data_IF_512144344774
#
_entry.id   IF_512144344774
#
_cell.length_a   1.000
_cell.length_b   1.000
_cell.length_c   1.000
_cell.angle_alpha   90.00
_cell.angle_beta   90.00
_cell.angle_gamma   90.00
#
_symmetry.space_group_name_H-M   'P 1'
#
loop_
_entity.id
_entity.type
_entity.pdbx_description
1 polymer ?
#
# COMPACT_ATOMS: atom_id res chain seq x y z
N UNK A 1 22.62 47.79 1.61
CA UNK A 1 22.57 47.45 3.13
C UNK A 1 22.50 46.27 3.28
N UNK A 2 23.77 46.21 4.55
CA UNK A 2 23.88 45.09 4.82
C UNK A 2 23.24 44.19 6.19
N UNK A 3 22.65 43.52 6.76
CA UNK A 3 22.22 42.61 7.50
C UNK A 3 23.33 41.81 8.32
N UNK A 4 23.97 41.69 9.17
CA UNK A 4 24.67 40.49 9.85
C UNK A 4 23.88 39.19 10.54
N UNK A 5 23.71 38.45 10.70
CA UNK A 5 23.25 36.96 11.32
C UNK A 5 24.11 36.95 12.12
N UNK A 6 23.82 37.19 13.42
CA UNK A 6 24.85 37.16 14.88
C UNK A 6 25.06 35.54 15.00
N UNK A 7 26.58 34.98 15.34
CA UNK A 7 26.99 33.58 15.37
C UNK A 7 26.44 32.95 16.52
N UNK A 8 25.86 33.44 17.92
CA UNK A 8 25.56 33.36 18.78
C UNK A 8 24.39 31.73 18.78
N UNK A 9 23.61 31.86 17.99
CA UNK A 9 22.05 31.56 17.92
C UNK A 9 21.97 29.73 17.89
N UNK A 10 23.20 29.19 17.07
CA UNK A 10 23.67 27.69 16.91
C UNK A 10 23.76 27.10 18.22
N UNK A 11 24.26 27.32 18.97
CA UNK A 11 25.02 26.30 20.00
C UNK A 11 23.63 25.73 21.38
N UNK A 12 22.71 26.64 21.01
CA UNK A 12 21.50 25.73 21.98
C UNK A 12 20.70 25.21 22.21
N UNK A 13 20.85 24.49 20.75
CA UNK A 13 19.44 23.23 20.25
C UNK A 13 20.42 22.04 20.75
N UNK A 14 21.50 21.73 20.94
CA UNK A 14 21.94 20.40 21.45
C UNK A 14 22.11 19.91 22.95
N UNK A 15 22.21 20.87 23.79
CA UNK A 15 21.43 20.46 25.43
C UNK A 15 20.32 20.05 25.89
N UNK A 16 19.58 20.18 25.19
CA UNK A 16 18.26 19.53 25.52
C UNK A 16 18.08 17.80 25.80
N UNK A 17 18.90 17.16 25.08
CA UNK A 17 18.81 15.51 24.88
C UNK A 17 19.12 14.70 25.91
N UNK A 18 19.89 14.90 26.96
CA UNK A 18 20.36 14.18 27.88
C UNK A 18 19.52 13.76 28.64
N UNK A 19 18.67 14.79 29.72
CA UNK A 19 18.01 14.62 31.07
C UNK A 19 16.52 14.17 30.72
N UNK A 20 16.44 12.78 30.70
CA UNK A 20 14.94 12.18 30.81
C UNK A 20 15.01 10.97 31.28
N UNK A 21 15.86 10.45 31.49
CA UNK A 21 16.54 8.95 32.22
C UNK A 21 16.62 9.15 33.05
N UNK A 22 16.02 8.04 34.15
CA UNK A 22 17.00 7.58 36.13
C UNK A 22 16.63 8.51 36.78
N UNK A 23 15.17 8.29 37.45
CA UNK A 23 15.07 7.82 38.41
C UNK A 23 13.71 7.30 39.02
N UNK A 24 14.14 6.48 39.69
CA UNK A 24 13.11 5.05 40.58
C UNK A 24 13.01 5.52 41.79
N UNK A 25 11.97 4.88 42.70
CA UNK A 25 11.78 4.81 44.32
C UNK A 25 10.49 4.06 44.47
N UNK A 26 10.49 3.36 45.50
CA UNK A 26 9.17 2.59 45.63
C UNK A 26 8.06 3.20 46.47
N UNK A 27 7.32 2.35 46.49
CA UNK A 27 5.84 1.63 48.32
C UNK A 27 5.00 0.71 47.71
N UNK A 28 4.63 -0.36 48.28
CA UNK A 28 3.61 -0.72 49.60
C UNK A 28 2.49 -0.36 49.45
N UNK A 29 1.21 -1.25 49.48
CA UNK A 29 1.20 -2.92 49.41
C UNK A 29 0.20 -3.22 49.84
N UNK A 30 -0.55 -4.38 49.43
CA UNK A 30 -1.97 -4.90 49.80
C UNK A 30 -2.32 -6.18 49.24
N UNK A 31 -2.72 -7.26 49.82
CA UNK A 31 -3.53 -8.56 48.92
C UNK A 31 -3.51 -9.13 50.54
N UNK A 32 -4.82 -10.24 50.25
CA UNK A 32 -5.12 -10.70 49.09
C UNK A 32 -6.81 -10.27 48.87
N UNK A 33 -7.99 -11.51 49.00
CA UNK A 33 -8.02 -12.84 48.95
C UNK A 33 -8.68 -13.14 47.22
N UNK A 34 -9.17 -14.13 47.01
CA UNK A 34 -8.68 -15.51 46.98
C UNK A 34 -9.60 -16.75 46.73
N UNK A 35 -9.09 -17.97 46.07
CA UNK A 35 -9.60 -19.22 45.32
C UNK A 35 -9.91 -19.07 43.98
N UNK A 36 -10.20 -19.64 43.24
CA UNK A 36 -10.95 -21.50 43.79
C UNK A 36 -9.41 -22.31 42.48
N UNK A 37 -9.34 -23.85 42.85
CA UNK A 37 -9.21 -25.10 42.54
C UNK A 37 -9.30 -25.59 40.85
N UNK A 38 -8.14 -26.22 40.29
CA UNK A 38 -7.89 -27.71 40.15
C UNK A 38 -9.01 -28.10 39.09
N UNK A 39 -8.50 -29.16 38.16
CA UNK A 39 -7.36 -30.42 38.34
C UNK A 39 -7.08 -30.45 36.36
N UNK A 40 -6.26 -31.43 36.45
CA UNK A 40 -5.84 -32.43 35.25
C UNK A 40 -7.14 -32.90 34.62
N UNK A 41 -6.67 -33.78 33.49
CA UNK A 41 -5.66 -34.57 32.67
C UNK A 41 -5.69 -34.04 30.81
N UNK A 42 -5.44 -35.35 29.62
CA UNK A 42 -5.30 -36.67 29.82
C UNK A 42 -4.47 -36.62 28.31
N UNK A 43 -3.89 -37.82 28.43
CA UNK A 43 -3.81 -38.77 27.49
C UNK A 43 -4.93 -39.18 26.45
N UNK A 44 -4.55 -39.86 25.08
CA UNK A 44 -2.98 -39.91 24.39
C UNK A 44 -2.83 -40.47 23.06
N UNK A 45 -1.76 -40.76 22.44
CA UNK A 45 -1.42 -41.68 21.44
C UNK A 45 -2.45 -42.25 20.45
N UNK A 46 -2.12 -42.29 18.79
CA UNK A 46 -2.36 -43.91 17.82
C UNK A 46 -1.55 -43.10 16.70
N UNK A 47 -0.74 -44.60 16.22
CA UNK A 47 -0.09 -44.60 14.50
C UNK A 47 0.29 -45.60 14.59
N UNK A 48 0.26 -46.36 13.52
CA UNK A 48 0.28 -46.22 12.03
C UNK A 48 -0.63 -47.50 12.10
N UNK A 49 -0.94 -48.10 11.00
CA UNK A 49 -0.38 -49.31 10.33
C UNK A 49 0.51 -49.09 8.93
N UNK A 50 0.92 -50.15 8.94
CA UNK A 50 2.03 -49.93 7.24
C UNK A 50 1.48 -51.54 6.31
N UNK A 51 1.60 -51.21 5.09
CA UNK A 51 1.42 -52.62 4.25
C UNK A 51 2.82 -52.04 3.35
N UNK A 52 3.55 -53.42 2.39
CA UNK A 52 4.42 -53.45 2.06
C UNK A 52 4.56 -53.80 1.07
N UNK A 53 6.08 -53.65 0.41
CA UNK A 53 6.57 -55.00 -0.98
C UNK A 53 6.45 -54.07 -2.25
N UNK A 54 7.45 -54.60 -3.35
CA UNK A 54 9.03 -54.61 -3.22
C UNK A 54 9.51 -54.88 -4.23
N UNK A 55 11.08 -55.18 -4.40
CA UNK A 55 11.73 -54.96 -5.43
C UNK A 55 11.69 -54.30 -6.73
N UNK A 56 13.51 -54.07 -6.55
CA UNK A 56 13.86 -53.47 -7.71
C UNK A 56 14.34 -53.83 -9.24
N UNK A 57 14.55 -53.01 -10.10
CA UNK A 57 15.34 -53.35 -11.38
C UNK A 57 16.01 -52.06 -12.07
N UNK A 58 17.16 -52.21 -12.22
CA UNK A 58 17.84 -50.95 -12.71
C UNK A 58 18.30 -50.88 -14.40
N UNK A 59 17.74 -50.14 -15.08
CA UNK A 59 17.66 -49.65 -16.68
C UNK A 59 18.72 -48.44 -16.79
N UNK A 60 19.28 -48.40 -17.92
CA UNK A 60 20.33 -47.37 -18.23
C UNK A 60 19.70 -46.00 -18.97
N UNK A 61 20.06 -45.06 -19.19
CA UNK A 61 19.49 -43.68 -19.31
C UNK A 61 19.11 -43.70 -21.40
N UNK A 62 18.08 -44.11 -21.49
CA UNK A 62 17.74 -43.36 -22.67
C UNK A 62 18.19 -41.86 -22.84
N UNK A 63 18.35 -41.87 -24.44
CA UNK A 63 19.16 -40.52 -24.62
C UNK A 63 17.69 -39.27 -24.84
N UNK A 64 17.84 -38.26 -24.72
CA UNK A 64 17.36 -37.36 -25.17
C UNK A 64 16.98 -37.39 -26.62
N UNK A 65 15.85 -36.85 -27.22
CA UNK A 65 16.23 -36.42 -29.03
C UNK A 65 16.80 -35.10 -28.76
N UNK A 66 17.46 -34.39 -30.09
CA UNK A 66 18.35 -33.52 -30.25
C UNK A 66 17.00 -32.45 -30.48
N UNK A 67 17.33 -31.29 -29.58
CA UNK A 67 16.38 -30.04 -29.01
C UNK A 67 16.16 -29.46 -30.85
N UNK A 68 14.84 -29.56 -31.31
CA UNK A 68 14.83 -28.72 -33.07
C UNK A 68 15.01 -27.36 -32.62
N UNK A 69 16.35 -26.24 -32.78
CA UNK A 69 16.27 -25.01 -32.32
C UNK A 69 15.89 -24.12 -33.72
N UNK A 70 14.44 -23.84 -33.28
CA UNK A 70 14.10 -23.08 -34.37
C UNK A 70 14.91 -21.61 -34.32
N UNK A 71 15.28 -21.06 -36.11
CA UNK A 71 15.97 -20.16 -35.92
C UNK A 71 15.92 -18.83 -35.11
N UNK A 72 16.69 -17.97 -34.41
CA UNK A 72 16.30 -16.65 -33.91
C UNK A 72 16.22 -15.79 -34.55
N UNK A 73 14.77 -15.70 -34.34
CA UNK A 73 13.65 -14.33 -34.75
C UNK A 73 14.41 -13.25 -34.74
N UNK A 74 14.70 -13.09 -36.28
CA UNK A 74 15.74 -11.12 -36.37
C UNK A 74 15.24 -10.61 -35.42
N UNK A 75 15.93 -10.15 -34.10
CA UNK A 75 15.26 -9.01 -33.15
C UNK A 75 15.55 -7.50 -33.67
N UNK A 76 14.66 -7.43 -34.39
CA UNK A 76 14.62 -5.79 -34.86
C UNK A 76 14.84 -4.43 -33.65
N UNK A 77 15.65 -3.59 -33.64
CA UNK A 77 15.65 -2.73 -32.56
C UNK A 77 13.73 -1.96 -32.28
N UNK A 78 13.07 -2.24 -31.68
CA UNK A 78 12.01 -1.80 -31.69
C UNK A 78 12.49 -0.68 -31.12
N UNK A 79 11.25 0.58 -31.99
CA UNK A 79 11.11 1.84 -31.65
C UNK A 79 10.73 2.13 -30.38
N UNK A 80 11.25 3.02 -29.35
CA UNK A 80 11.50 3.30 -28.14
C UNK A 80 9.74 4.09 -27.95
N UNK A 81 8.13 3.26 -27.71
CA UNK A 81 7.00 4.12 -27.69
C UNK A 81 6.93 5.24 -27.24
N UNK A 82 6.12 5.95 -27.49
CA UNK A 82 6.07 7.89 -27.27
C UNK A 82 5.67 7.21 -26.16
N UNK A 83 6.14 7.72 -25.13
CA UNK A 83 5.89 8.30 -23.67
C UNK A 83 5.79 9.58 -23.36
N UNK A 84 4.79 9.72 -21.92
CA UNK A 84 4.10 11.02 -21.67
C UNK A 84 4.32 11.13 -20.05
N UNK A 85 4.94 11.91 -19.80
CA UNK A 85 4.74 12.59 -18.41
C UNK A 85 3.65 12.96 -17.47
N UNK A 86 3.20 11.98 -16.73
CA UNK A 86 2.02 12.37 -15.64
C UNK A 86 2.54 12.20 -13.89
N UNK A 87 1.88 13.44 -13.64
CA UNK A 87 1.95 13.29 -12.02
C UNK A 87 1.01 12.83 -11.24
N UNK A 88 1.60 11.69 -10.72
CA UNK A 88 0.97 10.92 -9.90
C UNK A 88 1.25 10.33 -8.42
N UNK A 89 0.56 9.61 -8.25
CA UNK A 89 0.62 9.65 -6.31
C UNK A 89 1.73 8.27 -5.84
N UNK A 90 2.79 8.01 -5.08
CA UNK A 90 3.57 7.14 -4.64
C UNK A 90 3.34 7.00 -3.39
N UNK A 91 3.25 5.73 -2.77
CA UNK A 91 3.77 5.19 -1.30
C UNK A 91 4.70 4.50 -1.11
N UNK A 92 6.05 5.60 -0.46
CA UNK A 92 6.99 5.35 -0.35
C UNK A 92 7.50 5.28 1.03
N UNK A 93 8.10 3.84 1.12
CA UNK A 93 8.87 3.86 2.81
C UNK A 93 10.19 5.03 2.89
N UNK A 94 10.22 5.89 3.59
CA UNK A 94 11.22 6.86 3.84
C UNK A 94 12.55 5.92 4.25
N UNK A 95 12.59 4.86 4.78
CA UNK A 95 13.64 4.19 5.20
C UNK A 95 14.48 2.92 4.11
N UNK A 96 13.80 2.14 3.09
CA UNK A 96 14.06 2.01 2.13
C UNK A 96 14.07 1.93 0.79
N UNK A 97 13.48 3.46 0.72
CA UNK A 97 13.29 4.37 -0.20
C UNK A 97 12.44 3.76 -1.57
N UNK A 98 11.96 2.85 -1.55
CA UNK A 98 10.86 1.99 -2.57
C UNK A 98 8.90 2.65 -2.57
N UNK A 99 8.68 2.35 -3.62
CA UNK A 99 7.17 2.88 -3.71
C UNK A 99 6.67 1.22 -3.14
N UNK A 100 6.15 1.36 -1.74
CA UNK A 100 6.04 -0.44 -1.26
C UNK A 100 4.76 -0.61 -1.72
N UNK A 101 3.74 0.24 -1.50
CA UNK A 101 2.16 -0.14 -2.39
C UNK A 101 1.78 0.87 -3.48
N UNK A 102 1.77 0.25 -4.67
CA UNK A 102 0.82 1.02 -5.92
C UNK A 102 -0.45 1.98 -5.50
N UNK A 103 -0.26 2.72 -5.19
CA UNK A 103 -1.57 3.75 -5.29
C UNK A 103 -2.28 3.74 -7.34
N UNK A 104 -3.36 3.79 -7.03
CA UNK A 104 -4.11 3.16 -8.19
C UNK A 104 -5.78 3.95 -8.47
N UNK A 105 -6.39 4.13 -8.85
CA UNK A 105 -7.83 5.07 -9.42
C UNK A 105 -8.97 4.38 -8.05
N UNK A 106 -8.73 3.17 -8.09
CA UNK A 106 -9.41 2.51 -6.70
C UNK A 106 -9.20 2.40 -5.09
N UNK A 107 -8.08 3.13 -5.29
CA UNK A 107 -7.32 3.35 -3.75
C UNK A 107 -8.22 4.24 -3.27
N UNK A 108 -8.47 4.07 -1.86
CA UNK A 108 -8.69 4.66 -0.79
C UNK A 108 -8.78 6.11 -0.09
N UNK A 109 -9.17 7.00 0.14
CA UNK A 109 -9.38 7.89 0.74
C UNK A 109 -9.55 8.04 1.99
N UNK A 110 -8.49 9.10 2.72
CA UNK A 110 -9.09 8.98 4.61
C UNK A 110 -10.98 9.59 4.68
N UNK A 111 -11.83 9.78 3.75
CA UNK A 111 -12.95 9.96 3.51
C UNK A 111 -14.08 8.79 3.10
N UNK A 112 -13.27 7.80 2.48
CA UNK A 112 -13.55 6.49 2.69
C UNK A 112 -14.26 6.33 0.94
N UNK A 113 -14.38 7.97 -0.02
CA UNK A 113 -13.90 8.07 -1.59
C UNK A 113 -12.61 7.42 -2.05
N UNK A 114 -13.30 7.16 -3.43
CA UNK A 114 -11.31 6.21 -4.20
C UNK A 114 -10.79 7.69 -5.30
N UNK A 115 -9.67 7.47 -5.47
CA UNK A 115 -8.79 8.42 -6.15
C UNK A 115 -9.56 8.86 -7.23
N UNK A 116 -10.03 7.94 -8.15
CA UNK A 116 -11.42 8.37 -9.26
C UNK A 116 -12.41 9.62 -9.24
N UNK A 117 -12.78 9.32 -7.56
CA UNK A 117 -13.66 10.19 -7.18
C UNK A 117 -12.98 11.79 -6.51
N UNK A 118 -11.76 12.11 -7.24
CA UNK A 118 -10.88 13.03 -6.80
C UNK A 118 -10.31 13.71 -7.82
N UNK A 119 -9.74 14.83 -8.22
CA UNK A 119 -8.58 15.31 -8.84
C UNK A 119 -7.72 14.59 -9.01
N UNK A 120 -6.68 14.60 -9.97
CA UNK A 120 -5.69 14.26 -10.37
C UNK A 120 -4.65 14.57 -9.41
N UNK A 121 -3.83 13.52 -9.30
CA UNK A 121 -2.58 13.75 -8.36
C UNK A 121 -1.95 15.32 -9.05
N UNK A 122 -1.18 15.90 -8.25
CA UNK A 122 -0.98 17.28 -8.53
C UNK A 122 0.61 17.76 -7.39
N UNK A 123 1.60 18.12 -8.01
CA UNK A 123 2.82 18.79 -7.16
C UNK A 123 1.96 20.24 -6.53
N UNK A 124 1.14 21.00 -7.69
CA UNK A 124 1.21 22.29 -7.33
C UNK A 124 -0.63 22.66 -6.60
N UNK A 125 -1.43 21.37 -6.53
CA UNK A 125 -2.63 21.51 -6.23
C UNK A 125 -2.95 20.25 -5.65
N UNK A 126 -3.88 20.67 -4.46
CA UNK A 126 -4.52 19.84 -3.80
C UNK A 126 -5.89 18.70 -4.33
N UNK A 127 -5.46 17.40 -4.69
CA UNK A 127 -6.25 16.67 -5.16
C UNK A 127 -7.66 16.67 -4.10
N UNK A 128 -8.82 17.15 -4.94
CA UNK A 128 -9.80 17.56 -4.06
C UNK A 128 -10.72 16.54 -4.54
N UNK A 129 -11.66 16.26 -3.39
CA UNK A 129 -13.10 15.02 -3.56
C UNK A 129 -14.37 15.77 -4.50
N UNK A 130 -14.51 14.73 -5.74
CA UNK A 130 -15.57 15.65 -6.19
C UNK A 130 -16.52 14.77 -5.72
N UNK A 131 -16.98 14.02 -4.82
CA UNK A 131 -18.14 13.73 -4.17
C UNK A 131 -19.02 14.95 -3.57
N UNK A 132 -20.48 14.83 -4.09
CA UNK A 132 -20.86 16.21 -2.97
C UNK A 132 -20.93 16.55 -1.01
N UNK A 133 -20.41 17.48 -0.84
CA UNK A 133 -20.54 17.52 0.50
C UNK A 133 -19.13 16.74 1.36
N UNK A 134 -18.39 16.23 0.91
CA UNK A 134 -17.03 15.86 0.79
C UNK A 134 -15.94 16.28 1.78
N UNK A 135 -15.47 17.32 3.07
CA UNK A 135 -15.11 17.97 3.63
C UNK A 135 -13.42 17.80 3.30
N UNK A 136 -13.00 16.98 2.76
CA UNK A 136 -11.42 16.41 2.67
C UNK A 136 -10.41 17.48 2.18
N UNK A 137 -9.21 17.99 2.69
CA UNK A 137 -8.74 18.63 2.59
C UNK A 137 -7.83 18.67 1.05
N UNK A 138 -7.88 17.25 0.73
CA UNK A 138 -7.14 16.63 -0.10
C UNK A 138 -6.88 14.83 -0.52
N UNK A 139 -6.44 14.28 -1.29
CA UNK A 139 -6.63 12.42 -1.31
C UNK A 139 -5.37 12.25 0.01
N UNK A 140 -5.35 11.42 0.71
CA UNK A 140 -4.77 10.96 1.65
C UNK A 140 -5.35 9.68 1.72
N UNK A 141 -4.15 8.71 1.13
CA UNK A 141 -3.91 7.61 0.97
C UNK A 141 -4.40 6.63 2.20
N UNK A 142 -5.16 5.34 2.02
CA UNK A 142 -5.71 4.41 3.38
C UNK A 142 -5.09 2.84 2.38
N UNK A 143 -4.07 1.98 2.76
CA UNK A 143 -3.48 0.99 1.96
C UNK A 143 -4.81 0.33 2.76
N UNK A 144 -5.35 -0.70 1.47
CA UNK A 144 -6.79 -1.18 1.53
C UNK A 144 -6.41 -2.29 0.58
N UNK A 145 -6.85 -3.67 0.82
CA UNK A 145 -7.13 -5.23 0.07
C UNK A 145 -8.14 -5.40 0.02
N UNK A 146 -8.76 -5.36 -1.27
CA UNK A 146 -10.19 -6.26 -1.67
C UNK A 146 -11.02 -5.46 -0.14
N UNK A 147 -11.85 -6.14 0.47
CA UNK A 147 -12.32 -5.68 1.60
C UNK A 147 -11.64 -5.26 2.65
N UNK A 148 -10.64 -5.81 3.27
CA UNK A 148 -9.75 -5.44 4.14
C UNK A 148 -8.95 -4.03 4.23
N UNK A 149 -9.00 -3.03 5.04
CA UNK A 149 -8.13 -1.94 5.08
C UNK A 149 -7.98 -1.83 6.52
N UNK A 150 -6.73 -1.08 6.50
CA UNK A 150 -6.13 -0.70 7.82
C UNK A 150 -7.06 -0.23 9.14
N UNK A 151 -7.12 -0.24 10.22
CA UNK A 151 -7.20 0.40 11.66
C UNK A 151 -6.24 1.73 12.01
N UNK A 152 -6.73 3.05 12.42
CA UNK A 152 -5.85 3.59 13.31
C UNK A 152 -5.37 2.57 14.53
N UNK A 153 -4.35 3.23 15.39
CA UNK A 153 -4.00 2.54 16.91
C UNK A 153 -5.24 2.73 17.79
N UNK A 154 -6.29 3.76 17.26
CA UNK A 154 -7.37 3.90 18.64
C UNK A 154 -8.50 2.90 17.99
N UNK A 155 -8.08 2.02 17.42
CA UNK A 155 -8.77 0.98 16.45
C UNK A 155 -9.87 1.20 15.93
N UNK A 156 -10.27 2.26 16.01
CA UNK A 156 -11.12 2.80 14.62
C UNK A 156 -11.40 2.65 13.33
N UNK A 157 -11.80 2.74 12.38
CA UNK A 157 -11.62 2.88 10.47
C UNK A 157 -10.93 4.07 10.47
N UNK A 158 -10.74 4.21 9.21
CA UNK A 158 -10.30 5.42 8.66
C UNK A 158 -11.45 6.37 8.59
N UNK A 159 -12.69 6.02 8.10
CA UNK A 159 -13.57 6.84 7.74
C UNK A 159 -14.50 7.25 9.14
N UNK A 160 -14.35 6.68 10.33
CA UNK A 160 -14.46 7.76 12.00
C UNK A 160 -13.41 8.66 12.08
N UNK A 161 -12.30 9.25 11.09
CA UNK A 161 -11.39 10.17 11.44
C UNK A 161 -12.07 11.32 9.89
N UNK A 162 -12.40 12.57 10.70
CA UNK A 162 -12.81 13.86 10.16
C UNK A 162 -11.60 13.87 8.79
N UNK A 163 -11.93 13.99 7.85
CA UNK A 163 -11.11 13.80 5.71
C UNK A 163 -10.47 15.26 5.97
N UNK A 164 -10.69 16.58 7.01
CA UNK A 164 -10.39 17.60 7.26
C UNK A 164 -9.16 18.26 8.36
N UNK A 165 -9.70 17.15 9.45
CA UNK A 165 -8.42 17.74 10.77
C UNK A 165 -7.58 16.29 10.97
N UNK A 166 -8.28 14.84 10.56
CA UNK A 166 -7.45 13.63 10.71
C UNK A 166 -7.56 13.10 11.41
N UNK A 167 -8.34 14.23 12.77
CA UNK A 167 -8.37 13.41 13.96
C UNK A 167 -10.00 12.45 14.15
N UNK A 168 -9.90 11.43 15.00
CA UNK A 168 -10.72 10.75 15.08
C UNK A 168 -12.18 11.17 15.94
N UNK A 169 -13.39 11.31 14.86
CA UNK A 169 -14.55 12.02 15.09
C UNK A 169 -15.64 10.94 16.63
N UNK A 170 -14.86 9.78 16.74
CA UNK A 170 -15.19 9.31 17.89
C UNK A 170 -15.99 10.32 19.14
N UNK A 171 -16.67 9.70 20.19
CA UNK A 171 -16.69 9.90 21.15
C UNK A 171 -16.07 9.43 22.17
N UNK A 172 -15.54 10.24 22.99
CA UNK A 172 -14.12 9.34 24.18
C UNK A 172 -13.03 9.18 23.63
N UNK A 173 -12.67 9.86 22.00
CA UNK A 173 -11.44 9.09 21.48
C UNK A 173 -10.40 10.68 21.23
N UNK A 174 -9.07 10.45 22.08
CA UNK A 174 -8.05 11.34 21.86
C UNK A 174 -7.19 11.78 20.80
N UNK A 175 -7.58 10.74 19.62
CA UNK A 175 -6.67 10.66 18.84
C UNK A 175 -6.54 11.39 17.58
N UNK A 176 -5.68 12.56 17.24
CA UNK A 176 -5.39 13.53 16.75
C UNK A 176 -4.93 13.60 14.88
N UNK A 177 -4.82 11.90 14.84
CA UNK A 177 -4.24 11.76 13.68
C UNK A 177 -4.68 10.41 12.84
N UNK A 178 -5.01 9.94 12.31
CA UNK A 178 -4.75 8.21 11.38
C UNK A 178 -3.20 7.97 11.40
N UNK A 179 -3.40 7.15 12.22
CA UNK A 179 -2.13 6.04 12.28
C UNK A 179 -2.22 4.90 12.73
N UNK A 180 -1.48 4.00 11.75
CA UNK A 180 -1.19 2.90 12.13
C UNK A 180 -0.93 1.76 12.57
N UNK A 181 -1.23 0.68 13.77
CA UNK A 181 0.10 -0.03 14.25
C UNK A 181 0.51 -1.42 12.89
N UNK A 182 0.08 -1.38 11.94
CA UNK A 182 0.26 -2.01 10.66
C UNK A 182 2.07 -1.62 10.37
N UNK A 183 2.48 -3.19 9.73
CA UNK A 183 3.91 -2.63 9.44
C UNK A 183 4.15 -2.95 8.40
N UNK A 184 4.65 -3.21 7.21
CA UNK A 184 4.56 -3.24 5.63
C UNK A 184 5.47 -4.32 5.28
N UNK A 185 5.17 -4.54 4.12
CA UNK A 185 5.77 -5.95 3.24
C UNK A 185 7.54 -5.75 3.62
N UNK A 186 7.54 -4.19 3.55
CA UNK A 186 9.21 -4.30 3.55
C UNK A 186 9.85 -4.07 5.14
N UNK A 187 8.76 -4.46 5.76
CA UNK A 187 9.54 -4.99 7.09
C UNK A 187 9.69 -3.06 8.03
N UNK A 188 8.94 -2.17 7.49
CA UNK A 188 9.35 -0.59 8.16
C UNK A 188 7.78 -0.35 8.67
N UNK A 189 7.35 0.41 9.55
CA UNK A 189 5.97 0.44 10.16
C UNK A 189 5.09 1.85 9.62
N UNK A 190 4.08 1.52 9.41
CA UNK A 190 3.24 2.81 8.65
C UNK A 190 3.86 3.68 8.50
N UNK A 191 4.59 4.79 9.93
CA UNK A 191 4.65 5.92 10.22
C UNK A 191 6.13 6.21 9.49
N UNK A 192 7.18 5.10 8.92
CA UNK A 192 7.92 5.54 7.81
C UNK A 192 7.27 6.17 6.74
N UNK A 193 6.73 5.76 6.18
CA UNK A 193 6.14 5.86 5.15
C UNK A 193 5.26 7.01 4.39
N UNK A 194 5.30 7.65 3.67
CA UNK A 194 5.00 8.79 3.06
C UNK A 194 4.11 8.50 1.32
N UNK A 195 2.94 9.75 1.66
CA UNK A 195 2.39 9.73 -0.15
C UNK A 195 2.63 11.11 -0.31
N UNK A 196 3.92 10.65 -1.62
CA UNK A 196 4.45 11.84 -2.73
C UNK A 196 3.37 12.05 -3.89
N UNK A 197 3.92 13.06 -4.40
CA UNK A 197 3.47 13.13 -5.99
C UNK A 197 4.66 12.89 -6.50
N UNK A 198 4.40 12.72 -7.40
CA UNK A 198 5.78 11.77 -8.48
C UNK A 198 5.53 11.94 -9.76
N UNK A 199 6.58 12.52 -11.04
CA UNK A 199 6.01 12.29 -12.36
C UNK A 199 6.45 10.66 -12.61
N UNK A 200 5.49 9.93 -12.72
CA UNK A 200 6.03 8.79 -14.06
C UNK A 200 5.55 8.39 -15.60
N UNK A 201 6.53 7.68 -16.23
CA UNK A 201 6.27 7.76 -17.54
C UNK A 201 5.14 6.84 -17.53
N UNK A 202 4.39 7.22 -18.82
CA UNK A 202 3.24 6.21 -19.56
C UNK A 202 3.18 6.34 -21.03
N UNK A 203 3.05 5.25 -21.38
CA UNK A 203 2.86 5.22 -22.57
C UNK A 203 1.48 5.32 -23.14
N UNK A 204 1.25 6.41 -23.85
CA UNK A 204 -0.39 6.37 -24.50
C UNK A 204 -0.77 5.11 -24.61
N UNK A 205 -2.35 4.81 -24.70
CA UNK A 205 -2.91 4.10 -25.13
C UNK A 205 -2.74 3.55 -26.60
N UNK A 206 -3.16 4.89 -27.10
CA UNK A 206 -3.02 5.15 -28.42
C UNK A 206 -1.66 5.23 -29.14
N UNK A 207 -0.51 5.36 -28.49
CA UNK A 207 0.43 4.85 -28.94
C UNK A 207 1.00 3.80 -28.45
N UNK A 208 0.54 3.30 -27.87
CA UNK A 208 0.75 1.30 -28.15
C UNK A 208 -0.06 1.03 -29.51
N UNK A 209 -1.57 1.68 -29.56
CA UNK A 209 -2.42 1.54 -30.79
C UNK A 209 -1.87 1.91 -31.85
N UNK A 210 -0.84 1.65 -32.05
CA UNK A 210 0.16 2.42 -33.57
C UNK A 210 -0.35 4.38 -33.99
N UNK A 211 -0.72 4.66 -33.11
CA UNK A 211 -0.98 6.13 -33.71
C UNK A 211 -1.89 6.69 -34.79
N UNK A 212 -2.86 6.05 -35.01
CA UNK A 212 -3.03 6.03 -36.37
C UNK A 212 -4.31 7.50 -35.80
N UNK A 213 -4.67 8.31 -36.87
CA UNK A 213 -5.01 9.37 -37.12
C UNK A 213 -6.65 9.56 -36.47
N UNK A 214 -7.45 10.30 -35.73
CA UNK A 214 -8.95 10.18 -35.44
C UNK A 214 -9.78 10.87 -36.61
N UNK A 215 -8.73 11.13 -38.34
CA UNK A 215 -9.11 11.62 -39.29
C UNK A 215 -9.23 10.37 -40.15
N UNK A 216 -8.80 9.36 -40.14
CA UNK A 216 -8.78 8.51 -41.28
C UNK A 216 -9.76 7.11 -40.67
N UNK A 217 -10.41 7.01 -39.34
CA UNK A 217 -11.27 6.12 -38.90
C UNK A 217 -12.37 6.71 -38.94
N UNK A 218 -13.57 6.51 -39.60
CA UNK A 218 -14.56 7.44 -39.46
C UNK A 218 -15.57 6.54 -38.41
N UNK A 219 -16.06 7.67 -37.69
CA UNK A 219 -17.30 7.51 -36.66
C UNK A 219 -16.79 6.57 -35.70
N UNK A 220 -16.29 6.95 -35.30
CA UNK A 220 -15.87 6.06 -33.46
C UNK A 220 -16.28 6.98 -32.47
N UNK A 221 -17.40 6.69 -31.44
CA UNK A 221 -17.18 7.55 -29.86
C UNK A 221 -16.20 7.40 -29.33
N UNK A 222 -15.82 8.28 -28.05
CA UNK A 222 -14.25 8.07 -27.27
C UNK A 222 -14.34 6.77 -26.50
N UNK A 223 -12.68 6.24 -27.19
CA UNK A 223 -12.71 5.06 -26.77
C UNK A 223 -12.59 5.22 -25.31
N UNK A 224 -12.90 3.82 -24.68
CA UNK A 224 -12.82 3.42 -23.29
C UNK A 224 -11.90 3.61 -22.65
N UNK A 225 -11.19 4.19 -21.50
CA UNK A 225 -10.13 3.97 -20.95
C UNK A 225 -9.79 2.70 -20.48
N UNK A 226 -8.28 2.08 -20.87
CA UNK A 226 -7.99 0.47 -20.81
C UNK A 226 -7.79 0.18 -19.77
N UNK A 227 -7.38 0.92 -18.59
CA UNK A 227 -6.95 0.76 -17.50
C UNK A 227 -8.61 0.66 -16.19
N UNK A 228 -9.63 1.09 -17.17
CA UNK A 228 -10.96 0.34 -16.29
C UNK A 228 -11.10 -0.63 -15.99
N UNK A 229 -10.05 -1.64 -15.06
CA UNK A 229 -10.30 -3.31 -14.88
C UNK A 229 -11.76 -2.92 -13.73
N UNK A 230 -11.73 -1.88 -13.47
CA UNK A 230 -14.24 -2.13 -12.95
C UNK A 230 -15.09 -3.25 -13.57
N UNK A 231 -14.62 -2.66 -15.20
CA UNK A 231 -15.18 -3.73 -16.32
C UNK A 231 -14.94 -5.16 -15.59
N UNK A 232 -13.99 -6.07 -14.85
CA UNK A 232 -13.90 -7.54 -14.52
C UNK A 232 -14.25 -7.87 -13.63
N UNK A 233 -15.80 -7.74 -13.66
CA UNK A 233 -16.64 -8.23 -12.45
C UNK A 233 -16.57 -10.19 -13.05
N UNK A 234 -16.45 -10.63 -11.97
CA UNK A 234 -16.73 -12.47 -12.36
C UNK A 234 -18.03 -12.06 -12.59
N UNK A 235 -18.93 -13.13 -13.66
CA UNK A 235 -20.07 -13.70 -13.59
C UNK A 235 -21.37 -13.16 -13.12
N UNK A 236 -21.67 -12.78 -13.99
CA UNK A 236 -23.40 -12.89 -14.50
C UNK A 236 -23.98 -14.15 -14.23
N UNK A 237 -24.14 -15.43 -13.81
CA UNK A 237 -24.73 -16.00 -13.39
C UNK A 237 -26.44 -15.78 -13.16
N UNK A 238 -27.19 -15.78 -14.22
CA UNK A 238 -28.60 -15.10 -14.57
C UNK A 238 -29.40 -16.34 -13.67
N UNK A 239 -30.70 -15.79 -13.43
CA UNK A 239 -31.53 -16.32 -13.08
C UNK A 239 -32.15 -17.62 -14.30
#
# INVERSE_FOLDING_TARGET
MSATINASALANLKARRQHAASSGGPEAGASPPGSETTAAETTATTTPPQTSSSSAAAAAPAAAPPASQSPPLPTAPAEPLPTRDVEAFAWVCGTCQRECVPIRSESRCLCGHRLREHDPASSKAASRCKASKCSCRGFFFIVAEGAWVLRCRCKHKHVEHDPATRSCAKSGCSCRSFDSPWVCNCDHPWSDHKQLVVVKQVVSVRDMLGGMSLAEVGGGGPAREVNDYGALKRGDFGA
#
